data_IF_078226641441
#
_entry.id   IF_078226641441
#
_cell.length_a   1.000
_cell.length_b   1.000
_cell.length_c   1.000
_cell.angle_alpha   90.00
_cell.angle_beta   90.00
_cell.angle_gamma   90.00
#
_symmetry.space_group_name_H-M   'P 1'
#
loop_
_entity.id
_entity.type
_entity.pdbx_description
1 polymer ?
#
# COMPACT_ATOMS: atom_id res chain seq x y z
N UNK A 1 10.76 -13.51 2.35
CA UNK A 1 9.57 -13.27 2.82
C UNK A 1 9.14 -12.58 2.56
N UNK A 2 7.35 -12.87 2.42
CA UNK A 2 6.55 -11.78 1.26
C UNK A 2 6.11 -10.94 2.74
N UNK A 3 5.91 -9.54 2.23
CA UNK A 3 5.18 -9.05 3.38
C UNK A 3 3.54 -9.11 3.20
N UNK A 4 2.48 -9.41 3.54
CA UNK A 4 1.44 -8.93 2.60
C UNK A 4 1.15 -7.28 3.36
N UNK A 5 0.13 -6.34 2.49
CA UNK A 5 -0.33 -5.29 2.92
C UNK A 5 -2.35 -5.22 2.67
N UNK A 6 -2.77 -4.47 3.50
CA UNK A 6 -4.22 -4.07 3.48
C UNK A 6 -4.64 -4.55 4.69
N UNK A 7 -6.36 -4.57 4.92
CA UNK A 7 -6.83 -4.39 3.52
C UNK A 7 -6.84 -3.42 2.24
N UNK A 8 -7.61 -4.30 1.49
CA UNK A 8 -8.06 -2.88 0.07
C UNK A 8 -9.26 -3.34 -0.18
N UNK A 9 -10.18 -2.71 -0.89
CA UNK A 9 -11.42 -2.92 -1.14
C UNK A 9 -10.76 -3.12 -2.86
N UNK A 10 -11.39 -4.07 -3.70
CA UNK A 10 -11.80 -4.64 -4.86
C UNK A 10 -13.39 -3.37 -5.30
N UNK A 11 -12.47 -2.30 -6.42
CA UNK A 11 -13.27 -1.60 -7.36
C UNK A 11 -13.44 -1.76 -8.73
N UNK A 12 -13.11 -2.49 -9.38
CA UNK A 12 -13.13 -3.32 -10.28
C UNK A 12 -12.40 -4.32 -10.79
N UNK A 13 -13.32 -4.90 -11.64
CA UNK A 13 -12.65 -6.58 -12.06
C UNK A 13 -12.57 -6.87 -13.42
N UNK A 14 -11.28 -6.78 -14.28
CA UNK A 14 -10.39 -6.86 -15.24
C UNK A 14 -9.96 -8.19 -15.77
N UNK A 15 -9.77 -8.40 -17.13
CA UNK A 15 -9.52 -9.71 -17.65
C UNK A 15 -8.69 -10.70 -16.92
N UNK A 16 -8.07 -10.29 -16.71
CA UNK A 16 -6.58 -11.20 -16.01
C UNK A 16 -5.92 -10.48 -14.76
N UNK A 17 -6.78 -9.11 -14.07
CA UNK A 17 -6.15 -8.45 -12.63
C UNK A 17 -7.52 -7.71 -12.42
N UNK A 18 -7.16 -6.83 -11.16
CA UNK A 18 -8.56 -6.19 -10.05
C UNK A 18 -7.84 -4.93 -10.08
N UNK A 19 -8.98 -4.17 -9.68
CA UNK A 19 -8.28 -2.57 -9.43
C UNK A 19 -8.55 -2.76 -8.22
N UNK A 20 -7.59 -2.59 -7.42
CA UNK A 20 -7.77 -2.11 -5.86
C UNK A 20 -7.81 -0.57 -5.66
N UNK A 21 -8.95 -0.08 -4.01
CA UNK A 21 -8.38 1.48 -3.95
C UNK A 21 -7.70 0.55 -2.31
N UNK A 22 -6.98 1.55 -2.08
CA UNK A 22 -6.76 1.86 -1.02
C UNK A 22 -7.46 2.49 0.20
N UNK A 23 -8.07 1.99 1.31
CA UNK A 23 -9.17 2.35 2.53
C UNK A 23 -8.87 3.10 3.19
N UNK A 24 -7.77 3.94 3.39
CA UNK A 24 -7.32 5.15 3.80
C UNK A 24 -6.80 6.13 2.97
N UNK A 25 -6.14 6.01 1.67
CA UNK A 25 -5.81 6.69 0.72
C UNK A 25 -6.30 7.10 -0.72
N UNK A 26 -7.26 6.11 -0.79
CA UNK A 26 -8.30 6.24 -2.07
C UNK A 26 -7.12 5.99 -3.48
N UNK A 27 -6.12 5.74 -2.70
CA UNK A 27 -5.19 5.12 -4.51
C UNK A 27 -5.62 3.98 -4.41
N UNK A 28 -5.94 4.17 -6.37
CA UNK A 28 -6.04 2.80 -7.08
C UNK A 28 -4.43 1.99 -8.13
N UNK A 29 -5.27 0.77 -7.78
CA UNK A 29 -3.85 -0.38 -7.81
C UNK A 29 -4.44 -1.39 -9.20
N UNK A 30 -3.45 -1.63 -10.27
CA UNK A 30 -3.82 -2.32 -10.61
C UNK A 30 -2.79 -4.13 -10.59
N UNK A 31 -3.70 -4.77 -9.63
CA UNK A 31 -3.30 -5.81 -8.79
C UNK A 31 -3.47 -7.35 -9.92
N UNK A 32 -2.68 -8.27 -10.06
CA UNK A 32 -2.89 -9.38 -10.93
C UNK A 32 -3.44 -10.44 -10.08
N UNK A 33 -4.13 -11.51 -10.28
CA UNK A 33 -5.25 -12.52 -9.20
C UNK A 33 -3.96 -13.32 -8.40
N UNK A 34 -2.97 -13.71 -8.84
CA UNK A 34 -1.98 -14.44 -8.00
C UNK A 34 -1.56 -13.55 -6.66
N UNK A 35 -1.87 -12.26 -6.41
CA UNK A 35 -1.02 -11.90 -5.72
C UNK A 35 -2.11 -11.54 -4.45
N UNK A 36 -3.08 -12.23 -4.68
CA UNK A 36 -4.60 -11.09 -3.72
C UNK A 36 -4.69 -12.87 -2.92
N UNK A 37 -4.93 -12.67 -1.31
CA UNK A 37 -5.67 -12.92 -0.40
C UNK A 37 -6.76 -12.58 -0.09
N UNK A 38 -7.80 -13.69 -0.57
CA UNK A 38 -8.98 -13.66 -0.03
C UNK A 38 -9.01 -13.23 1.60
N UNK A 39 -9.98 -12.10 2.03
CA UNK A 39 -10.33 -11.92 3.49
C UNK A 39 -11.62 -12.12 3.28
N UNK A 40 -12.60 -12.47 4.31
CA UNK A 40 -13.90 -13.40 4.25
C UNK A 40 -14.93 -11.85 4.66
N UNK A 41 -16.03 -12.28 3.76
CA UNK A 41 -17.17 -10.63 3.95
C UNK A 41 -17.38 -10.30 5.17
N UNK A 42 -17.73 -11.39 6.09
CA UNK A 42 -18.03 -10.96 7.73
C UNK A 42 -17.25 -9.76 8.40
N UNK A 43 -15.83 -9.74 8.24
CA UNK A 43 -15.18 -8.82 8.38
C UNK A 43 -14.94 -7.98 8.48
N UNK A 44 -15.21 -6.81 6.84
CA UNK A 44 -15.57 -6.18 6.01
C UNK A 44 -16.64 -5.38 6.75
N UNK A 45 -17.78 -5.58 7.78
CA UNK A 45 -18.54 -4.86 8.09
C UNK A 45 -17.88 -4.01 9.28
N UNK A 46 -16.87 -4.33 10.07
CA UNK A 46 -15.89 -3.58 10.60
C UNK A 46 -15.34 -2.46 9.92
N UNK A 47 -15.87 -1.66 9.06
CA UNK A 47 -15.02 -0.62 8.29
C UNK A 47 -14.29 0.53 9.16
N UNK A 48 -14.83 0.56 10.65
CA UNK A 48 -13.73 1.38 11.13
C UNK A 48 -12.53 0.77 11.83
N UNK A 49 -12.89 -0.29 12.52
CA UNK A 49 -11.56 -1.23 12.71
C UNK A 49 -10.41 -1.56 11.87
N UNK A 50 -11.05 -1.84 10.95
CA UNK A 50 -10.36 -2.09 9.50
C UNK A 50 -9.49 -1.57 9.37
N UNK A 51 -9.68 -0.10 9.08
CA UNK A 51 -9.21 1.43 8.76
C UNK A 51 -7.73 1.37 10.07
N UNK A 52 -8.49 1.48 11.26
CA UNK A 52 -7.45 1.34 12.19
C UNK A 52 -6.39 0.56 12.04
N UNK A 53 -6.54 -0.83 11.73
CA UNK A 53 -5.63 -2.41 11.25
C UNK A 53 -5.22 -1.42 10.89
N UNK A 54 -5.05 -0.81 9.30
CA UNK A 54 -4.58 -0.74 7.80
C UNK A 54 -3.38 0.61 8.71
N UNK A 55 -4.14 1.77 9.32
CA UNK A 55 -3.57 2.48 9.85
C UNK A 55 -1.96 1.77 10.45
N UNK A 56 -2.12 0.75 11.25
CA UNK A 56 -0.90 0.45 12.45
C UNK A 56 -0.46 -0.62 11.66
N UNK A 57 -0.61 -1.04 10.44
CA UNK A 57 0.42 -1.94 9.24
C UNK A 57 1.83 -0.79 8.71
N UNK A 58 1.90 0.47 8.99
CA UNK A 58 3.15 1.31 9.01
C UNK A 58 2.77 1.80 7.34
N UNK A 59 2.91 3.15 7.15
CA UNK A 59 2.71 3.50 5.97
C UNK A 59 3.66 2.81 5.10
N UNK A 60 3.49 2.35 3.83
CA UNK A 60 4.42 2.28 3.03
C UNK A 60 4.38 2.99 2.19
N UNK A 61 5.51 3.75 2.23
CA UNK A 61 5.81 5.40 1.82
C UNK A 61 6.27 4.80 0.18
N UNK A 62 5.45 4.57 -1.03
CA UNK A 62 5.81 4.18 -1.74
C UNK A 62 6.30 5.55 -2.21
N UNK A 63 8.10 5.62 -2.85
CA UNK A 63 8.61 6.88 -3.18
C UNK A 63 8.14 6.86 -4.80
N UNK A 64 7.55 7.94 -4.97
CA UNK A 64 6.92 7.77 -6.71
C UNK A 64 8.16 8.16 -7.51
N UNK A 65 9.22 8.80 -6.93
CA UNK A 65 10.03 9.12 -7.93
C UNK A 65 11.23 9.78 -7.00
N UNK A 66 12.57 9.61 -7.18
CA UNK A 66 13.37 9.80 -7.06
C UNK A 66 13.90 11.02 -7.42
N UNK A 67 13.76 12.09 -6.74
CA UNK A 67 14.17 13.62 -7.23
C UNK A 67 15.63 13.76 -7.13
N UNK A 68 16.64 13.44 -6.00
CA UNK A 68 17.72 13.39 -6.31
C UNK A 68 18.47 12.81 -4.80
N UNK A 69 19.99 12.99 -4.58
CA UNK A 69 20.89 12.97 -3.62
C UNK A 69 21.81 13.30 -3.01
N UNK A 70 21.91 13.60 -1.52
CA UNK A 70 22.93 14.65 -1.21
C UNK A 70 23.57 13.41 -0.29
N UNK A 71 25.13 14.27 -0.35
CA UNK A 71 26.17 13.00 0.94
C UNK A 71 26.09 14.13 1.76
N UNK A 72 25.31 13.89 3.56
CA UNK A 72 24.96 14.54 4.38
C UNK A 72 26.94 14.28 5.12
N UNK A 73 27.66 15.04 5.08
CA UNK A 73 28.75 15.02 6.04
C UNK A 73 29.03 14.81 6.87
N UNK A 74 28.13 15.55 7.95
CA UNK A 74 27.58 15.57 9.45
C UNK A 74 27.52 13.99 9.74
N UNK A 75 26.52 13.57 9.19
CA UNK A 75 25.47 11.91 9.59
C UNK A 75 26.49 11.04 8.99
N UNK A 76 27.91 11.04 7.96
CA UNK A 76 28.62 10.52 7.09
C UNK A 76 27.40 9.70 6.65
N UNK A 77 26.39 9.86 5.87
CA UNK A 77 25.41 9.04 5.60
C UNK A 77 24.68 10.04 4.12
N UNK A 78 24.28 8.95 3.02
CA UNK A 78 23.57 9.45 2.01
C UNK A 78 21.94 9.65 1.84
N UNK A 79 21.82 11.20 1.95
CA UNK A 79 20.10 10.97 1.78
C UNK A 79 19.46 11.17 0.39
N UNK A 80 18.56 10.96 0.10
CA UNK A 80 17.52 10.72 -0.77
C UNK A 80 16.36 11.51 -0.62
N UNK A 81 16.49 12.30 -1.83
CA UNK A 81 15.09 13.50 -1.81
C UNK A 81 13.84 12.43 -2.92
N UNK A 82 13.07 12.49 -2.28
CA UNK A 82 11.71 11.89 -2.71
C UNK A 82 10.68 12.38 -2.53
N UNK A 83 9.30 12.17 -3.47
CA UNK A 83 7.87 12.61 -3.87
C UNK A 83 7.29 11.00 -3.91
#
# INVERSE_FOLDING_TARGET
MVRWVGPFQVVDILLTSFMFEHLLTKEEYDVHAIRLKHLADNILKLAVELKQLVGLQGINLGVREVQGGRYNKRAKEWELLVS
#
